data_IF_446988992067
#
_entry.id   IF_446988992067
#
_cell.length_a   1.000
_cell.length_b   1.000
_cell.length_c   1.000
_cell.angle_alpha   90.00
_cell.angle_beta   90.00
_cell.angle_gamma   90.00
#
_symmetry.space_group_name_H-M   'P 1'
#
loop_
_entity.id
_entity.type
_entity.pdbx_description
1 polymer ?
#
# COMPACT_ATOMS: atom_id res chain seq x y z
N UNK A 1 4.04 26.12 10.31
CA UNK A 1 5.14 25.21 9.86
C UNK A 1 6.05 26.05 9.29
N UNK A 2 6.96 26.55 9.58
CA UNK A 2 7.97 27.12 8.52
C UNK A 2 8.64 25.98 7.59
N UNK A 3 9.02 26.85 6.48
CA UNK A 3 9.63 26.15 5.12
C UNK A 3 10.27 24.91 5.55
N UNK A 4 11.47 25.32 6.51
CA UNK A 4 12.19 24.41 7.26
C UNK A 4 11.86 22.89 6.88
N UNK A 5 11.03 23.30 8.41
CA UNK A 5 10.41 21.94 8.88
C UNK A 5 9.41 21.53 8.14
N UNK A 6 8.74 21.72 6.68
CA UNK A 6 7.91 21.64 5.94
C UNK A 6 8.89 20.55 5.43
N UNK A 7 9.96 20.95 4.37
CA UNK A 7 11.16 20.15 4.22
C UNK A 7 11.52 19.06 4.79
N UNK A 8 11.86 19.20 5.69
CA UNK A 8 12.29 18.09 6.99
C UNK A 8 11.29 16.86 7.30
N UNK A 9 9.84 17.59 7.11
CA UNK A 9 9.00 16.59 7.03
C UNK A 9 8.40 15.77 6.17
N UNK A 10 8.57 16.46 4.50
CA UNK A 10 8.65 15.90 3.41
C UNK A 10 9.83 14.68 3.40
N UNK A 11 10.76 15.20 4.06
CA UNK A 11 12.01 14.09 3.71
C UNK A 11 11.73 12.90 4.46
N UNK A 12 11.11 13.24 5.51
CA UNK A 12 10.81 11.73 6.75
C UNK A 12 10.06 11.29 6.43
N UNK A 13 8.97 11.72 5.03
CA UNK A 13 8.03 10.94 4.58
C UNK A 13 6.53 11.16 5.23
N UNK A 14 6.70 12.39 6.59
CA UNK A 14 5.29 12.74 7.14
C UNK A 14 4.40 13.51 6.23
N UNK A 15 5.16 14.38 5.77
CA UNK A 15 4.24 15.46 5.09
C UNK A 15 4.22 15.25 3.52
N UNK A 16 3.04 15.26 3.36
CA UNK A 16 2.51 15.13 1.43
C UNK A 16 3.33 16.93 1.11
N UNK A 17 3.68 16.22 -0.16
CA UNK A 17 4.32 17.16 -1.39
C UNK A 17 2.75 17.70 -2.23
N UNK A 18 3.22 18.64 -2.91
CA UNK A 18 2.15 19.14 -3.65
C UNK A 18 2.26 18.15 -4.65
N UNK A 19 0.27 18.08 -4.97
CA UNK A 19 0.05 17.44 -5.97
C UNK A 19 0.31 17.50 -7.11
N UNK A 20 1.37 16.51 -7.69
CA UNK A 20 2.17 16.20 -9.21
C UNK A 20 1.59 15.69 -10.08
N UNK A 21 0.55 14.78 -9.79
CA UNK A 21 -0.01 13.76 -11.22
C UNK A 21 -1.23 14.37 -11.70
N UNK A 22 -0.77 14.53 -12.96
CA UNK A 22 -1.61 15.86 -13.79
C UNK A 22 -3.20 15.27 -14.34
N UNK A 23 -3.05 13.66 -13.53
CA UNK A 23 -4.71 13.45 -13.89
C UNK A 23 -5.53 13.64 -12.34
N UNK A 24 -5.09 13.95 -11.00
CA UNK A 24 -5.30 14.11 -10.14
C UNK A 24 -5.28 15.53 -10.17
N UNK A 25 -4.76 16.34 -10.56
CA UNK A 25 -4.74 17.75 -10.62
C UNK A 25 -6.04 18.05 -11.51
N UNK A 26 -5.93 17.57 -12.69
CA UNK A 26 -6.67 17.87 -14.08
C UNK A 26 -8.70 17.89 -13.04
N UNK A 27 -8.72 16.83 -11.65
CA UNK A 27 -9.72 16.92 -11.19
C UNK A 27 -10.22 17.54 -10.25
N UNK A 28 -9.22 18.97 -10.17
CA UNK A 28 -9.70 19.88 -9.24
C UNK A 28 -9.44 19.60 -7.95
N UNK A 29 -8.57 18.21 -7.73
CA UNK A 29 -8.44 18.10 -5.78
C UNK A 29 -7.68 19.05 -5.63
N UNK A 30 -6.38 19.76 -6.32
CA UNK A 30 -5.92 20.72 -5.96
C UNK A 30 -6.28 22.49 -5.63
N UNK A 31 -7.43 22.77 -6.01
CA UNK A 31 -8.40 24.19 -5.73
C UNK A 31 -7.73 24.66 -4.85
N UNK A 32 -7.07 26.09 -4.83
CA UNK A 32 -6.99 26.66 -3.68
C UNK A 32 -5.70 26.04 -2.37
N UNK A 33 -4.97 25.24 -2.97
CA UNK A 33 -4.02 24.97 -2.37
C UNK A 33 -2.66 25.89 -1.64
N UNK A 34 -2.63 26.05 -0.36
CA UNK A 34 -2.46 24.82 0.54
C UNK A 34 -3.86 25.15 1.50
N UNK A 35 -4.75 25.74 1.41
CA UNK A 35 -6.17 26.05 2.59
C UNK A 35 -6.44 25.28 3.10
N UNK A 36 -7.14 24.58 4.36
CA UNK A 36 -7.68 23.49 5.02
C UNK A 36 -6.59 21.84 4.99
N UNK A 37 -5.48 22.41 4.57
CA UNK A 37 -4.47 20.97 4.52
C UNK A 37 -3.84 21.23 5.43
N UNK A 38 -3.09 19.84 5.92
CA UNK A 38 -2.90 19.66 7.21
C UNK A 38 -2.40 18.11 7.53
N UNK A 39 -1.25 18.09 8.27
CA UNK A 39 -0.68 17.02 9.08
C UNK A 39 -0.63 16.52 10.17
N UNK A 40 -1.18 15.52 10.62
CA UNK A 40 -1.05 14.95 12.52
C UNK A 40 -0.13 14.08 12.36
N UNK A 41 0.80 13.56 13.32
CA UNK A 41 1.87 12.73 13.36
C UNK A 41 1.96 12.57 15.22
N UNK A 42 1.68 11.56 15.14
CA UNK A 42 2.60 11.05 16.81
C UNK A 42 3.77 11.16 16.82
N UNK A 43 4.10 11.23 18.18
CA UNK A 43 5.63 11.70 18.21
C UNK A 43 6.91 10.64 17.84
N UNK A 44 6.63 9.44 17.42
CA UNK A 44 7.40 8.43 17.02
C UNK A 44 7.49 8.57 15.41
N UNK A 45 6.39 9.67 14.69
CA UNK A 45 6.48 9.59 13.14
C UNK A 45 5.98 8.80 12.62
N UNK A 46 5.38 7.33 13.28
CA UNK A 46 5.50 6.22 12.61
C UNK A 46 3.20 6.10 12.69
N UNK A 47 2.74 6.99 12.65
CA UNK A 47 1.49 7.51 12.68
C UNK A 47 1.50 8.68 12.26
N UNK A 48 0.71 8.12 10.87
CA UNK A 48 0.38 9.85 10.36
C UNK A 48 -0.75 10.15 9.55
N UNK A 49 -1.71 11.42 10.22
CA UNK A 49 -2.83 11.88 9.10
C UNK A 49 -2.65 12.81 8.29
N UNK A 50 -3.08 12.57 6.78
CA UNK A 50 -3.27 14.08 6.32
C UNK A 50 -4.21 14.32 5.97
N UNK A 51 -4.76 15.30 6.05
CA UNK A 51 -5.74 16.04 5.99
C UNK A 51 -6.20 16.52 4.59
N UNK A 52 -6.97 16.46 3.87
CA UNK A 52 -7.66 17.53 2.57
C UNK A 52 -6.61 17.48 1.64
N UNK A 53 -5.74 16.16 1.02
CA UNK A 53 -5.09 15.93 0.08
C UNK A 53 -5.19 15.91 -0.95
N UNK A 54 -5.60 14.13 -0.98
CA UNK A 54 -6.58 13.59 -2.59
C UNK A 54 -7.60 13.02 -1.58
N UNK A 55 -8.21 12.84 -0.55
CA UNK A 55 -9.19 12.59 0.04
C UNK A 55 -9.11 13.19 1.81
N UNK A 56 -10.97 13.40 2.48
CA UNK A 56 -10.50 14.24 3.16
C UNK A 56 -9.85 14.06 4.61
N UNK A 57 -9.22 12.09 4.59
CA UNK A 57 -8.11 11.95 5.42
C UNK A 57 -7.55 10.21 5.08
N UNK A 58 -5.96 10.58 4.78
CA UNK A 58 -5.51 9.63 4.51
C UNK A 58 -4.49 9.15 5.97
N UNK A 59 -4.75 7.87 6.13
CA UNK A 59 -4.26 7.62 7.63
C UNK A 59 -2.93 6.27 6.96
N UNK A 60 -1.77 6.73 7.56
CA UNK A 60 -0.35 6.27 7.58
C UNK A 60 -0.19 5.60 8.63
N UNK A 61 -0.07 4.29 8.40
CA UNK A 61 1.17 3.38 9.21
C UNK A 61 2.70 2.88 9.00
N UNK A 62 3.54 3.58 9.19
CA UNK A 62 4.98 2.78 8.71
C UNK A 62 6.30 2.58 9.76
N UNK A 63 6.78 1.58 9.36
CA UNK A 63 8.41 1.75 10.36
C UNK A 63 9.28 1.07 9.42
N UNK A 64 10.34 1.32 10.53
CA UNK A 64 11.51 0.24 9.46
C UNK A 64 11.21 -1.42 9.97
N UNK A 65 11.72 -2.23 9.04
CA UNK A 65 12.13 -3.56 9.35
C UNK A 65 10.76 -4.07 8.86
N UNK A 66 10.67 -5.89 8.82
CA UNK A 66 9.79 -6.88 8.49
C UNK A 66 8.34 -6.95 9.19
N UNK A 67 8.40 -6.30 10.41
CA UNK A 67 7.21 -7.00 11.01
C UNK A 67 5.90 -6.46 10.95
N UNK A 68 5.38 -6.54 9.53
CA UNK A 68 4.24 -6.08 9.64
C UNK A 68 2.88 -6.27 9.46
N UNK A 69 3.07 -7.19 10.82
CA UNK A 69 1.53 -7.16 12.22
C UNK A 69 1.85 -6.15 12.96
N UNK A 70 3.27 -5.93 13.22
CA UNK A 70 3.34 -4.38 14.23
C UNK A 70 2.23 -3.21 13.80
N UNK A 71 2.96 -3.16 12.21
CA UNK A 71 2.45 -2.05 11.94
C UNK A 71 1.04 -2.19 10.80
N UNK A 72 0.44 -3.54 10.65
CA UNK A 72 -1.17 -3.55 10.65
C UNK A 72 -2.02 -3.26 11.92
N UNK A 73 -1.49 -3.36 12.82
CA UNK A 73 -1.87 -3.80 14.40
C UNK A 73 -2.45 -2.37 14.94
N UNK A 74 -0.94 -1.52 14.70
CA UNK A 74 -0.96 -0.10 14.87
C UNK A 74 -1.59 1.11 14.01
N UNK A 75 -1.97 0.28 12.92
CA UNK A 75 -3.04 1.01 12.36
C UNK A 75 -4.83 0.84 12.12
N UNK A 76 -4.84 -0.51 12.74
CA UNK A 76 -6.09 -0.91 13.24
C UNK A 76 -6.81 -0.52 14.36
N UNK A 77 -5.30 0.20 15.31
CA UNK A 77 -5.90 0.36 16.61
C UNK A 77 -6.10 2.05 16.66
N UNK A 78 -5.47 2.64 15.65
CA UNK A 78 -5.38 4.19 15.44
C UNK A 78 -6.17 4.55 14.59
N UNK A 79 -6.93 3.63 13.57
CA UNK A 79 -8.28 3.85 12.60
C UNK A 79 -9.62 3.69 13.94
N UNK A 80 -9.42 2.57 14.74
CA UNK A 80 -10.87 2.89 15.61
C UNK A 80 -10.71 3.79 16.13
N UNK A 81 -9.59 4.18 17.06
CA UNK A 81 -9.63 5.04 17.88
C UNK A 81 -10.14 6.94 16.86
N UNK A 82 -9.67 6.76 15.61
CA UNK A 82 -9.93 8.10 14.69
C UNK A 82 -11.68 7.79 14.62
N UNK A 83 -11.81 6.62 14.18
CA UNK A 83 -13.51 6.65 14.07
C UNK A 83 -14.34 6.99 15.07
N UNK A 84 -13.70 6.52 16.23
CA UNK A 84 -14.56 6.96 17.47
C UNK A 84 -14.63 8.21 17.76
N UNK A 85 -13.56 9.12 17.65
CA UNK A 85 -13.46 10.37 17.55
C UNK A 85 -14.40 11.18 16.60
N UNK A 86 -14.19 10.82 15.31
CA UNK A 86 -15.38 11.38 14.40
C UNK A 86 -16.63 11.25 14.32
N UNK A 87 -16.88 9.82 15.44
CA UNK A 87 -18.33 9.36 15.57
C UNK A 87 -18.96 10.47 16.98
N UNK A 88 -17.91 10.74 18.01
CA UNK A 88 -18.20 11.55 18.86
C UNK A 88 -18.04 13.13 18.31
N UNK A 89 -17.93 13.28 17.48
CA UNK A 89 -18.65 14.45 16.70
C UNK A 89 -19.78 14.55 16.04
N UNK A 90 -20.03 13.72 15.94
CA UNK A 90 -21.74 12.94 15.14
C UNK A 90 -21.42 13.33 13.76
N UNK A 91 -20.32 12.36 13.40
CA UNK A 91 -20.22 12.36 11.87
C UNK A 91 -19.57 10.98 11.93
N UNK A 92 -19.82 10.51 10.49
CA UNK A 92 -19.48 8.93 10.46
C UNK A 92 -18.46 9.14 9.07
N UNK A 93 -17.87 7.95 8.63
CA UNK A 93 -17.09 7.41 7.33
C UNK A 93 -17.91 7.22 6.61
N UNK A 94 -18.24 7.59 5.18
CA UNK A 94 -18.77 7.35 4.58
C UNK A 94 -18.49 6.10 3.50
N UNK A 95 -19.27 5.00 4.04
CA UNK A 95 -19.28 3.42 3.60
C UNK A 95 -20.68 3.04 3.64
N UNK A 96 -20.48 1.67 2.98
CA UNK A 96 -21.88 1.10 2.54
C UNK A 96 -21.38 -0.22 2.13
N UNK A 97 -22.37 -1.04 2.02
CA UNK A 97 -22.48 -2.65 2.40
C UNK A 97 -21.75 -3.30 0.81
N UNK A 98 -22.05 -2.17 -0.42
CA UNK A 98 -21.82 -2.70 -1.77
C UNK A 98 -20.39 -2.47 -2.31
N UNK A 99 -19.69 -1.23 -1.53
CA UNK A 99 -18.81 -0.21 -2.54
C UNK A 99 -18.25 -0.15 -0.93
N UNK A 100 -18.08 -0.48 0.20
CA UNK A 100 -17.40 -0.26 1.63
C UNK A 100 -17.47 1.02 1.89
N UNK A 101 -16.20 1.80 2.08
CA UNK A 101 -15.21 2.89 2.24
C UNK A 101 -15.52 3.35 0.90
N UNK A 102 -16.08 4.99 1.04
CA UNK A 102 -16.19 5.61 0.09
C UNK A 102 -14.89 6.59 -0.13
N UNK A 103 -14.20 6.92 -1.10
CA UNK A 103 -12.89 7.69 -1.59
C UNK A 103 -12.99 8.05 -2.41
N UNK A 104 -12.03 9.28 -3.08
CA UNK A 104 -12.37 10.19 -4.52
C UNK A 104 -11.99 9.10 -5.70
N UNK A 105 -11.11 8.68 -5.24
CA UNK A 105 -10.56 7.08 -6.97
C UNK A 105 -11.99 6.01 -6.47
N UNK A 106 -12.42 5.72 -7.85
CA UNK A 106 -13.05 4.85 -7.92
C UNK A 106 -12.65 3.06 -7.55
N UNK A 107 -11.44 3.36 -8.24
CA UNK A 107 -10.09 1.97 -8.29
C UNK A 107 -9.91 1.99 -6.34
N UNK A 108 -10.52 2.36 -5.73
CA UNK A 108 -9.26 2.26 -4.59
C UNK A 108 -10.60 2.41 -3.26
N UNK A 109 -12.08 2.03 -4.04
CA UNK A 109 -13.14 1.25 -3.27
C UNK A 109 -13.27 0.74 -2.47
N UNK A 110 -13.87 0.26 -1.54
CA UNK A 110 -13.89 -1.09 -0.26
C UNK A 110 -13.58 -1.29 1.39
N UNK A 111 -12.12 -1.16 1.03
CA UNK A 111 -10.96 -1.18 2.09
C UNK A 111 -10.57 0.03 1.83
N UNK A 112 -9.92 0.49 0.75
CA UNK A 112 -9.27 1.54 0.53
C UNK A 112 -7.36 1.44 1.01
N UNK A 113 -7.42 0.38 1.35
CA UNK A 113 -6.36 -0.03 1.89
C UNK A 113 -5.62 -0.13 1.08
N UNK A 114 -3.62 -0.17 1.31
CA UNK A 114 -2.08 -0.07 0.24
C UNK A 114 -1.81 -0.08 1.71
N UNK A 115 -1.18 -1.33 1.68
CA UNK A 115 -0.30 -2.20 2.42
C UNK A 115 0.94 -2.06 1.35
N UNK A 116 2.32 -2.06 1.80
CA UNK A 116 3.31 -2.17 1.01
C UNK A 116 4.41 -2.36 1.61
N UNK A 117 5.67 -3.16 0.83
CA UNK A 117 6.79 -3.35 1.57
C UNK A 117 7.92 -2.68 0.96
N UNK A 118 8.96 -1.85 1.06
CA UNK A 118 10.38 -1.78 0.09
C UNK A 118 11.19 -2.90 0.22
N UNK A 119 11.36 -3.98 -0.83
CA UNK A 119 12.37 -5.27 -0.77
C UNK A 119 13.62 -4.78 -1.51
N UNK A 120 14.61 -5.17 -1.15
CA UNK A 120 15.83 -5.38 -2.25
C UNK A 120 15.70 -6.99 -2.75
N UNK A 121 15.78 -6.72 -3.78
CA UNK A 121 15.14 -8.19 -4.93
C UNK A 121 16.01 -8.10 -6.39
N UNK A 122 17.48 -7.43 -6.35
CA UNK A 122 18.03 -6.95 -6.97
C UNK A 122 17.90 -8.33 -8.64
N UNK A 123 18.34 -9.80 -7.95
CA UNK A 123 18.24 -10.46 -9.34
C UNK A 123 16.61 -10.90 -9.84
N UNK A 124 15.80 -10.79 -8.94
CA UNK A 124 14.16 -11.15 -9.57
C UNK A 124 13.90 -9.93 -10.54
N UNK A 125 13.96 -8.70 -9.51
CA UNK A 125 13.94 -7.25 -10.19
C UNK A 125 14.48 -7.34 -11.53
N UNK A 126 15.42 -7.52 -12.16
CA UNK A 126 16.17 -7.67 -13.22
C UNK A 126 15.44 -9.20 -14.37
N UNK A 127 14.85 -10.14 -13.86
CA UNK A 127 13.89 -10.96 -14.49
C UNK A 127 12.92 -10.08 -15.57
N UNK A 128 12.55 -10.79 -16.73
CA UNK A 128 11.51 -10.38 -17.34
C UNK A 128 10.52 -10.88 -17.16
N UNK A 129 10.09 -11.46 -16.29
CA UNK A 129 8.61 -12.06 -15.83
C UNK A 129 8.31 -12.21 -14.49
N UNK A 130 8.70 -11.00 -13.75
CA UNK A 130 8.59 -10.55 -12.59
C UNK A 130 7.16 -9.77 -12.06
N UNK A 131 6.82 -9.52 -13.19
CA UNK A 131 5.70 -8.72 -13.83
C UNK A 131 4.27 -9.64 -13.86
N UNK A 132 4.66 -10.79 -14.58
CA UNK A 132 3.39 -11.58 -14.52
C UNK A 132 3.61 -12.42 -12.98
N UNK A 133 4.91 -12.52 -12.28
CA UNK A 133 5.29 -13.02 -11.19
C UNK A 133 3.77 -12.22 -10.17
N UNK A 134 4.46 -11.27 -10.09
CA UNK A 134 3.61 -10.75 -8.99
C UNK A 134 1.75 -9.73 -9.56
N UNK A 135 1.86 -9.85 -10.47
CA UNK A 135 0.08 -10.15 -11.02
C UNK A 135 -0.58 -11.16 -10.70
N UNK A 136 0.35 -12.63 -11.33
CA UNK A 136 -0.15 -13.70 -10.72
C UNK A 136 -0.75 -13.89 -9.15
N UNK A 137 0.18 -13.19 -8.31
CA UNK A 137 0.01 -12.95 -6.63
C UNK A 137 -0.82 -11.94 -6.37
N UNK A 138 -1.51 -10.93 -7.43
CA UNK A 138 -2.13 -10.24 -6.87
C UNK A 138 -1.63 -8.69 -6.37
N UNK A 139 -0.30 -8.69 -6.91
CA UNK A 139 0.63 -7.59 -6.33
C UNK A 139 1.20 -6.64 -7.21
N UNK A 140 1.19 -5.53 -6.93
CA UNK A 140 1.53 -3.93 -8.16
C UNK A 140 2.96 -3.67 -7.19
N UNK A 141 3.83 -3.03 -8.34
CA UNK A 141 5.21 -2.39 -8.11
C UNK A 141 4.39 -0.62 -8.26
N UNK A 142 5.30 0.35 -7.34
CA UNK A 142 4.64 1.71 -7.85
C UNK A 142 5.98 2.08 -8.22
N UNK A 143 7.22 1.83 -8.17
CA UNK A 143 8.52 2.24 -9.29
C UNK A 143 9.49 1.23 -8.70
N UNK A 144 10.46 0.67 -9.81
CA UNK A 144 12.03 0.34 -9.36
C UNK A 144 12.79 1.52 -9.04
N UNK A 145 13.13 1.30 -7.67
CA UNK A 145 14.04 2.15 -7.12
C UNK A 145 15.25 1.89 -7.36
N UNK A 146 16.28 3.07 -7.59
CA UNK A 146 17.68 2.41 -7.85
C UNK A 146 18.31 1.41 -6.59
N UNK A 147 19.52 0.62 -7.63
CA UNK A 147 19.71 -0.46 -6.89
C UNK A 147 19.00 -1.80 -6.96
N UNK A 148 17.78 -2.38 -7.62
CA UNK A 148 17.44 -3.03 -7.40
C UNK A 148 16.27 -3.44 -6.38
N UNK A 149 15.99 -2.13 -5.40
CA UNK A 149 15.01 -2.54 -4.57
C UNK A 149 13.19 -2.02 -5.30
N UNK A 150 12.23 -2.69 -4.64
CA UNK A 150 10.92 -2.47 -5.57
C UNK A 150 10.40 -2.28 -4.23
N UNK A 151 9.48 -1.03 -4.10
CA UNK A 151 8.01 -1.24 -3.54
C UNK A 151 7.22 -2.04 -3.98
N UNK A 152 6.59 -3.10 -3.35
CA UNK A 152 5.58 -3.86 -3.68
C UNK A 152 4.48 -3.52 -2.71
N UNK A 153 3.45 -4.01 -2.76
CA UNK A 153 2.07 -3.67 -2.62
C UNK A 153 0.87 -4.24 -2.86
N UNK A 154 -0.24 -4.80 -2.20
CA UNK A 154 -1.34 -5.19 -2.92
C UNK A 154 -2.02 -4.49 -3.73
N UNK A 155 -2.84 -5.46 -4.91
CA UNK A 155 -3.31 -4.61 -5.81
C UNK A 155 -4.67 -4.90 -5.44
N UNK A 156 -5.27 -5.36 -4.83
CA UNK A 156 -7.24 -5.25 -4.62
C UNK A 156 -7.45 -4.13 -3.13
N UNK A 157 -8.15 -3.71 -3.26
CA UNK A 157 -8.78 -2.93 -2.52
C UNK A 157 -10.51 -3.09 -2.17
N UNK A 158 -11.29 -4.07 -3.21
CA UNK A 158 -12.54 -4.65 -3.08
C UNK A 158 -12.58 -5.66 -3.20
N UNK A 159 -13.73 -6.39 -2.65
CA UNK A 159 -14.28 -7.69 -2.73
C UNK A 159 -13.69 -8.64 -1.66
N UNK A 160 -12.47 -8.08 -0.89
CA UNK A 160 -11.79 -8.86 0.09
C UNK A 160 -11.49 -7.76 1.31
N UNK A 161 -11.73 -8.30 2.74
CA UNK A 161 -11.26 -7.84 3.94
C UNK A 161 -9.64 -7.35 4.00
N UNK A 162 -9.42 -6.19 4.77
CA UNK A 162 -7.92 -5.36 5.25
C UNK A 162 -6.90 -6.56 5.37
N UNK A 163 -7.28 -7.80 6.44
CA UNK A 163 -6.87 -8.65 6.70
C UNK A 163 -6.38 -9.58 5.36
N UNK A 164 -7.27 -9.70 4.60
CA UNK A 164 -7.07 -10.81 3.64
C UNK A 164 -5.80 -10.45 2.45
N UNK A 165 -6.28 -8.78 2.39
CA UNK A 165 -5.17 -8.00 1.12
C UNK A 165 -3.87 -7.35 2.03
N UNK A 166 -4.10 -7.62 3.44
CA UNK A 166 -2.42 -7.42 3.94
C UNK A 166 -1.61 -8.89 4.21
N UNK A 167 -2.46 -10.29 4.39
CA UNK A 167 -2.37 -11.59 4.03
C UNK A 167 -1.67 -11.88 2.68
N UNK A 168 -2.18 -11.33 1.67
CA UNK A 168 -1.91 -11.47 0.34
C UNK A 168 -0.61 -10.67 0.04
N UNK A 169 -0.16 -10.01 0.83
CA UNK A 169 1.02 -9.16 0.51
C UNK A 169 1.96 -9.95 1.14
N UNK A 170 2.23 -10.30 2.28
CA UNK A 170 2.80 -11.08 3.44
C UNK A 170 2.93 -12.67 2.39
N UNK A 171 1.99 -13.23 1.71
CA UNK A 171 2.50 -14.60 1.19
C UNK A 171 2.99 -14.15 0.00
N UNK A 172 2.56 -13.06 -0.72
CA UNK A 172 3.37 -12.86 -2.07
C UNK A 172 4.99 -12.35 -2.04
N UNK A 173 5.31 -11.74 -0.77
CA UNK A 173 6.67 -11.22 -0.82
C UNK A 173 7.61 -12.25 0.31
N UNK A 174 6.73 -12.95 0.80
CA UNK A 174 7.02 -14.40 1.08
C UNK A 174 8.30 -15.20 -0.08
N UNK A 175 7.05 -15.34 -0.91
CA UNK A 175 7.47 -15.76 -2.53
C UNK A 175 8.60 -14.94 -3.25
N UNK A 176 8.95 -13.83 -3.32
CA UNK A 176 9.98 -13.26 -4.05
C UNK A 176 10.96 -12.99 -3.15
N UNK A 177 10.97 -13.26 -2.02
CA UNK A 177 12.21 -13.36 -1.08
C UNK A 177 12.83 -14.93 -1.44
N UNK A 178 11.51 -16.31 -1.51
CA UNK A 178 11.70 -17.63 -1.72
C UNK A 178 12.71 -17.53 -3.18
N UNK A 179 12.42 -16.94 -4.29
CA UNK A 179 12.88 -16.59 -5.26
C UNK A 179 14.10 -16.16 -5.93
N UNK A 180 14.17 -14.83 -4.81
CA UNK A 180 15.26 -14.57 -4.98
C UNK A 180 16.76 -14.66 -4.56
N UNK A 181 16.38 -15.48 -3.49
CA UNK A 181 16.88 -16.76 -2.23
C UNK A 181 17.61 -17.73 -3.42
N UNK A 182 16.90 -18.37 -4.46
CA UNK A 182 16.94 -19.43 -5.52
C UNK A 182 18.43 -18.96 -6.32
N UNK A 183 17.54 -17.66 -7.23
CA UNK A 183 18.67 -16.64 -7.63
C UNK A 183 19.96 -16.46 -7.43
N UNK A 184 20.07 -16.08 -6.03
CA UNK A 184 20.98 -15.74 -5.56
C UNK A 184 22.32 -17.38 -5.81
N UNK A 185 21.31 -18.24 -5.17
CA UNK A 185 21.99 -19.65 -5.64
C UNK A 185 22.64 -20.27 -6.25
N UNK A 186 22.04 -19.52 -7.96
CA UNK A 186 22.22 -19.81 -9.02
C UNK A 186 20.97 -21.12 -9.71
N UNK A 187 19.95 -20.99 -9.20
CA UNK A 187 19.26 -22.06 -9.98
C UNK A 187 18.14 -21.20 -11.22
N UNK A 188 17.28 -21.91 -11.59
CA UNK A 188 17.14 -21.44 -12.95
C UNK A 188 15.93 -20.56 -12.84
N UNK A 189 15.92 -19.73 -13.39
CA UNK A 189 15.33 -18.75 -12.79
C UNK A 189 13.39 -18.95 -13.38
N UNK A 190 13.79 -19.00 -15.01
CA UNK A 190 12.80 -19.61 -15.64
C UNK A 190 11.65 -20.73 -15.21
N UNK A 191 12.36 -21.81 -14.44
CA UNK A 191 11.68 -22.67 -14.29
C UNK A 191 10.64 -22.77 -12.53
N UNK A 192 11.46 -21.84 -11.85
CA UNK A 192 10.91 -21.28 -10.64
C UNK A 192 9.80 -20.41 -10.69
N UNK A 193 9.89 -19.56 -11.51
CA UNK A 193 8.66 -18.41 -11.97
C UNK A 193 7.63 -19.24 -12.23
N UNK A 194 7.95 -20.39 -13.53
CA UNK A 194 6.80 -20.81 -14.50
C UNK A 194 6.10 -21.54 -13.17
N UNK A 195 7.01 -21.90 -12.81
CA UNK A 195 6.27 -23.10 -11.43
C UNK A 195 5.43 -22.57 -10.38
N UNK A 196 5.69 -21.26 -9.89
CA UNK A 196 4.75 -20.44 -9.64
C UNK A 196 3.90 -19.79 -9.40
N UNK A 197 3.69 -19.59 -11.04
CA UNK A 197 2.83 -19.39 -11.97
C UNK A 197 1.72 -20.44 -12.10
N UNK A 198 1.98 -20.87 -12.55
CA UNK A 198 1.40 -22.74 -12.54
C UNK A 198 0.58 -22.93 -11.09
N UNK A 199 1.07 -23.03 -9.90
CA UNK A 199 0.79 -23.21 -9.24
C UNK A 199 -0.45 -22.52 -8.54
N UNK A 200 -0.23 -21.30 -8.99
CA UNK A 200 -0.89 -19.98 -8.11
C UNK A 200 -2.22 -20.01 -9.02
N UNK A 201 -2.24 -20.27 -9.94
CA UNK A 201 -3.09 -20.76 -11.46
C UNK A 201 -3.91 -21.94 -11.01
N UNK A 202 -3.58 -22.92 -10.45
CA UNK A 202 -4.40 -23.97 -10.12
C UNK A 202 -4.69 -23.93 -9.29
N UNK A 203 -4.37 -23.31 -8.05
CA UNK A 203 -5.34 -22.76 -6.33
C UNK A 203 -6.44 -22.17 -6.66
N UNK A 204 -6.02 -21.02 -7.67
CA UNK A 204 -7.07 -20.34 -7.91
C UNK A 204 -8.62 -21.34 -8.57
N UNK A 205 -7.76 -22.01 -9.95
CA UNK A 205 -8.98 -23.03 -10.03
C UNK A 205 -9.95 -23.90 -8.97
N UNK A 206 -8.96 -24.44 -8.22
CA UNK A 206 -9.59 -25.05 -7.31
C UNK A 206 -10.71 -24.44 -6.41
N UNK A 207 -10.08 -23.01 -6.10
CA UNK A 207 -11.00 -22.13 -5.23
C UNK A 207 -12.19 -22.00 -5.93
N UNK A 208 -12.50 -22.02 -6.88
CA UNK A 208 -13.45 -21.71 -8.05
C UNK A 208 -14.82 -22.94 -7.56
N UNK A 209 -14.65 -23.93 -7.57
CA UNK A 209 -15.42 -25.23 -7.92
C UNK A 209 -16.00 -25.21 -6.02
N UNK A 210 -16.46 -24.65 -5.33
CA UNK A 210 -16.90 -24.55 -4.25
C UNK A 210 -18.56 -23.50 -4.38
#
# INVERSE_FOLDING_TARGET
MSEEERKQLIKEHVMFDAIKDTNVFASGVARDWPDARGVFYNEAKDFVVWANVEDHAQVHSAQYGADMQAVFDKLCDGMGKFEAAVKKGGKEFMRNDHLGYIVTRPEKLGTALKAGVSLSIPKLAAHPKVKELMKAMKLEDTKSCEEGRLYVHNKETLGSSEASQVQCLVDGVQNLIKIEKALAAGKDAGSLISQAIFYLVEMLQKAVII
#
